data_IF_630121566577
#
_entry.id   IF_630121566577
#
_cell.length_a   1.000
_cell.length_b   1.000
_cell.length_c   1.000
_cell.angle_alpha   90.00
_cell.angle_beta   90.00
_cell.angle_gamma   90.00
#
_symmetry.space_group_name_H-M   'P 1'
#
loop_
_entity.id
_entity.type
_entity.pdbx_description
1 polymer ?
#
# COMPACT_ATOMS: atom_id res chain seq x y z
N UNK A 1 -4.68 -0.85 3.55
CA UNK A 1 -4.52 -1.36 4.47
C UNK A 1 -5.87 -2.42 4.00
N UNK A 2 -5.65 -3.79 3.53
CA UNK A 2 -6.51 -5.04 3.56
C UNK A 2 -7.13 -5.53 5.05
N UNK A 3 -8.58 -5.40 5.22
CA UNK A 3 -9.52 -5.81 6.68
C UNK A 3 -9.86 -7.00 5.80
N UNK A 4 -9.88 -8.14 7.21
CA UNK A 4 -10.58 -9.29 6.90
C UNK A 4 -12.14 -8.75 6.76
N UNK A 5 -12.44 -9.03 5.85
CA UNK A 5 -14.46 -9.12 5.48
C UNK A 5 -15.07 -10.10 5.08
N UNK A 6 -15.40 -10.98 6.07
CA UNK A 6 -16.33 -12.21 5.57
C UNK A 6 -15.39 -13.64 5.17
N UNK A 7 -15.40 -14.14 3.91
CA UNK A 7 -14.40 -14.80 3.46
C UNK A 7 -13.49 -14.52 2.94
N UNK A 8 -13.45 -12.97 2.99
CA UNK A 8 -12.15 -12.17 1.77
C UNK A 8 -11.51 -11.32 2.46
N UNK A 9 -11.33 -10.35 1.76
CA UNK A 9 -10.80 -8.85 2.23
C UNK A 9 -11.27 -8.10 1.79
N UNK A 10 -11.66 -6.34 2.31
CA UNK A 10 -11.57 -4.91 1.79
C UNK A 10 -10.48 -4.50 1.90
N UNK A 11 -10.07 -3.76 0.91
CA UNK A 11 -9.02 -2.33 0.80
C UNK A 11 -9.76 -0.81 1.49
N UNK A 12 -8.93 -0.31 2.65
CA UNK A 12 -9.03 0.67 2.97
C UNK A 12 -7.78 1.15 2.84
N UNK A 13 -8.28 2.50 3.13
CA UNK A 13 -7.37 4.04 3.11
C UNK A 13 -7.29 4.15 4.60
N UNK A 14 -6.30 4.86 4.86
CA UNK A 14 -6.32 5.31 6.21
C UNK A 14 -5.09 6.33 6.45
N UNK A 15 -5.85 7.71 6.74
CA UNK A 15 -5.29 8.66 6.58
C UNK A 15 -3.64 8.99 7.87
N UNK A 16 -2.69 9.13 7.14
CA UNK A 16 -1.52 9.42 8.05
C UNK A 16 -1.81 10.03 9.32
N UNK A 17 -2.70 11.60 8.91
CA UNK A 17 -2.36 12.58 9.69
C UNK A 17 -3.84 12.51 11.04
N UNK A 18 -4.94 12.10 10.68
CA UNK A 18 -5.73 12.29 11.34
C UNK A 18 -6.36 10.50 11.68
N UNK A 19 -6.08 9.36 11.22
CA UNK A 19 -6.20 8.30 10.83
C UNK A 19 -7.85 7.88 10.93
N UNK A 20 -8.28 8.65 9.69
CA UNK A 20 -9.98 8.31 8.94
C UNK A 20 -9.32 7.36 8.33
N UNK A 21 -10.47 6.66 8.08
CA UNK A 21 -10.45 5.29 7.48
C UNK A 21 -11.49 5.41 6.51
N UNK A 22 -11.66 5.09 5.22
CA UNK A 22 -12.34 4.55 4.24
C UNK A 22 -12.14 3.67 3.15
N UNK A 23 -13.41 2.87 2.79
CA UNK A 23 -13.37 2.03 1.87
C UNK A 23 -12.67 2.37 0.77
N UNK A 24 -11.87 1.66 -0.55
CA UNK A 24 -11.45 2.18 -1.70
C UNK A 24 -11.62 0.68 -2.70
N UNK A 25 -11.73 0.76 -4.14
CA UNK A 25 -12.01 -0.48 -4.97
C UNK A 25 -10.22 -1.06 -4.79
N UNK A 26 -10.07 -2.41 -4.50
CA UNK A 26 -9.30 -3.18 -4.89
C UNK A 26 -8.30 -3.54 -6.04
N UNK A 27 -8.79 -2.84 -7.11
CA UNK A 27 -8.41 -2.79 -8.32
C UNK A 27 -8.47 -1.43 -9.00
N UNK A 28 -7.79 -0.53 -8.23
CA UNK A 28 -7.72 0.97 -8.73
C UNK A 28 -6.13 1.57 -8.31
N UNK A 29 -5.72 2.42 -8.98
CA UNK A 29 -4.84 3.29 -8.74
C UNK A 29 -5.39 4.53 -7.41
N UNK A 30 -5.16 4.24 -6.58
CA UNK A 30 -5.25 6.08 -5.44
C UNK A 30 -4.89 7.29 -5.55
N UNK A 31 -4.35 7.45 -6.58
CA UNK A 31 -3.17 8.71 -7.44
C UNK A 31 -4.13 9.12 -8.49
N UNK A 32 -4.00 8.32 -9.67
CA UNK A 32 -4.65 8.68 -10.96
C UNK A 32 -5.97 7.81 -11.20
N UNK A 33 -6.28 7.12 -10.69
CA UNK A 33 -7.58 6.55 -10.70
C UNK A 33 -7.32 5.50 -11.60
N UNK A 34 -6.25 4.67 -12.52
CA UNK A 34 -6.35 3.68 -12.77
C UNK A 34 -6.90 2.06 -12.29
N UNK A 35 -7.71 1.83 -13.33
CA UNK A 35 -8.36 0.57 -13.30
C UNK A 35 -7.99 -0.72 -13.80
N UNK A 36 -7.36 -0.50 -14.86
CA UNK A 36 -5.96 -1.70 -16.42
C UNK A 36 -5.68 -2.59 -14.91
N UNK A 37 -5.96 -3.62 -14.79
CA UNK A 37 -5.46 -4.44 -13.96
C UNK A 37 -3.47 -4.74 -14.04
N UNK A 38 -3.14 -4.93 -15.73
CA UNK A 38 -1.88 -4.92 -16.41
C UNK A 38 -1.06 -3.74 -16.20
N UNK A 39 -1.73 -2.40 -15.62
CA UNK A 39 -1.35 -1.41 -15.51
C UNK A 39 -1.17 -1.13 -14.05
N UNK A 40 -1.65 -2.11 -12.94
CA UNK A 40 -1.26 -2.25 -11.61
C UNK A 40 0.10 -3.23 -10.89
N UNK A 41 0.99 -2.40 -10.76
CA UNK A 41 2.14 -3.06 -9.98
C UNK A 41 1.85 -3.56 -8.28
N UNK A 42 2.43 -5.07 -8.21
CA UNK A 42 1.82 -5.19 -6.92
C UNK A 42 3.72 -6.09 -7.04
N UNK A 43 4.35 -5.58 -5.71
CA UNK A 43 5.80 -5.94 -5.11
C UNK A 43 5.63 -6.95 -4.13
N UNK A 44 6.15 -7.54 -3.44
CA UNK A 44 5.98 -8.60 -2.24
C UNK A 44 7.39 -8.83 -2.31
N UNK A 45 7.81 -9.40 -0.66
CA UNK A 45 9.25 -9.91 -0.45
C UNK A 45 8.39 -11.18 0.95
N UNK A 46 9.68 -12.16 0.85
CA UNK A 46 9.23 -12.90 1.92
C UNK A 46 9.89 -12.32 3.48
N UNK A 47 10.80 -11.26 3.38
CA UNK A 47 10.95 -10.70 5.03
C UNK A 47 9.49 -9.93 5.88
N UNK A 48 8.31 -9.60 4.24
CA UNK A 48 8.04 -8.46 4.81
C UNK A 48 6.30 -9.13 4.44
N UNK A 49 6.15 -10.42 4.12
CA UNK A 49 4.76 -11.03 3.99
C UNK A 49 2.99 -10.18 3.49
N UNK A 50 3.09 -9.39 5.06
CA UNK A 50 2.19 -8.87 5.27
C UNK A 50 1.90 -7.12 4.80
N UNK A 51 3.19 -7.05 4.22
CA UNK A 51 3.04 -5.58 3.21
C UNK A 51 3.63 -5.79 1.57
N UNK A 52 2.93 -4.92 1.09
CA UNK A 52 3.31 -4.97 -0.23
C UNK A 52 2.94 -3.31 -1.10
N UNK A 53 3.93 -3.45 -1.72
CA UNK A 53 4.23 -2.08 -2.88
C UNK A 53 3.20 -2.27 -3.55
N UNK A 54 1.96 -1.19 -3.73
CA UNK A 54 0.96 -1.20 -4.63
C UNK A 54 1.56 0.03 -5.70
N UNK A 55 1.89 -0.26 -6.84
CA UNK A 55 2.93 0.89 -7.99
C UNK A 55 1.38 0.85 -9.08
N UNK A 56 1.54 2.03 -9.73
CA UNK A 56 0.79 1.91 -10.76
C UNK A 56 1.78 2.19 -12.17
N UNK A 57 1.74 1.99 -13.45
CA UNK A 57 2.54 2.14 -14.28
C UNK A 57 2.02 3.22 -15.70
N UNK A 58 0.88 3.67 -15.01
CA UNK A 58 0.33 4.94 -15.94
C UNK A 58 0.79 6.18 -15.02
N UNK A 59 1.36 6.56 -13.75
CA UNK A 59 1.12 7.89 -12.81
C UNK A 59 2.76 7.44 -12.51
N UNK A 60 3.13 6.07 -12.37
CA UNK A 60 4.33 5.96 -11.89
C UNK A 60 4.81 6.15 -10.11
N UNK A 61 2.89 6.15 -10.00
CA UNK A 61 3.14 6.58 -8.26
C UNK A 61 2.71 4.94 -7.43
N UNK A 62 3.45 5.16 -6.30
CA UNK A 62 3.26 3.94 -5.80
C UNK A 62 2.86 4.29 -4.14
N UNK A 63 1.98 3.50 -3.00
CA UNK A 63 2.05 3.03 -1.97
C UNK A 63 1.83 1.79 -1.55
N UNK A 64 2.44 1.63 -0.06
CA UNK A 64 2.57 0.53 0.94
C UNK A 64 0.94 0.23 1.32
N UNK A 65 0.80 -1.37 0.91
CA UNK A 65 -0.39 -1.67 1.77
C UNK A 65 0.12 -2.66 2.75
N UNK A 66 -0.68 -2.90 4.01
CA UNK A 66 -0.40 -3.67 5.29
C UNK A 66 -1.53 -4.41 4.91
N UNK A 67 -1.13 -5.89 5.04
CA UNK A 67 -2.48 -6.83 4.74
C UNK A 67 -2.69 -7.83 6.33
N UNK A 68 -3.79 -7.40 7.08
CA UNK A 68 -4.26 -7.38 8.39
C UNK A 68 -4.84 -9.08 8.18
N UNK A 69 -5.08 -9.66 6.97
CA UNK A 69 -5.82 -10.86 6.86
C UNK A 69 -4.12 -12.14 7.29
N UNK A 70 -2.56 -11.40 6.74
CA UNK A 70 -1.84 -11.99 6.73
C UNK A 70 -0.84 -11.86 8.23
N UNK A 71 -1.32 -10.94 8.60
CA UNK A 71 -0.60 -10.37 10.04
C UNK A 71 -1.82 -9.73 10.92
N UNK A 72 -2.36 -10.10 11.63
CA UNK A 72 -4.04 -9.33 12.38
C UNK A 72 -3.14 -8.34 13.75
N UNK A 73 -1.65 -8.52 14.03
CA UNK A 73 -1.08 -7.52 14.81
C UNK A 73 -0.21 -6.06 14.53
N UNK A 74 -0.46 -6.38 13.03
CA UNK A 74 0.07 -5.42 12.19
C UNK A 74 -0.51 -3.76 12.33
N UNK A 75 0.41 -2.99 12.65
CA UNK A 75 -0.11 -1.55 13.14
C UNK A 75 -0.24 -1.06 11.91
N UNK A 76 -0.95 -0.22 10.78
CA UNK A 76 -0.50 -0.12 9.41
C UNK A 76 0.52 1.23 9.25
N UNK A 77 0.33 1.99 10.04
CA UNK A 77 0.92 3.50 10.48
C UNK A 77 2.44 2.93 10.51
N UNK A 78 3.01 2.04 11.77
CA UNK A 78 4.09 1.26 11.96
C UNK A 78 4.83 0.67 11.19
N UNK A 79 3.91 -0.06 10.59
CA UNK A 79 4.25 -1.58 9.79
C UNK A 79 5.15 -0.37 8.09
N UNK A 80 4.21 0.57 7.95
CA UNK A 80 4.68 1.07 6.61
C UNK A 80 6.28 2.06 6.89
N UNK A 81 6.34 2.73 8.05
CA UNK A 81 7.48 3.05 8.32
C UNK A 81 9.02 1.97 8.53
N UNK A 82 7.98 0.95 8.97
CA UNK A 82 9.22 -0.38 9.45
C UNK A 82 9.84 -1.30 7.95
N UNK A 83 9.01 -0.88 7.08
CA UNK A 83 9.49 -1.65 5.78
C UNK A 83 9.90 -0.81 4.78
N UNK A 84 10.57 0.19 5.70
CA UNK A 84 11.14 1.77 4.91
C UNK A 84 12.27 1.01 3.24
N UNK A 85 12.79 -0.05 3.59
CA UNK A 85 13.90 -0.64 2.88
C UNK A 85 13.00 -1.46 1.45
N UNK A 86 11.59 -1.45 1.47
CA UNK A 86 10.72 -1.27 0.25
C UNK A 86 10.74 -0.41 -0.48
N UNK A 87 10.94 1.03 0.14
CA UNK A 87 10.57 2.02 -1.14
C UNK A 87 12.08 2.38 -1.34
N UNK A 88 13.02 1.89 -0.75
CA UNK A 88 14.31 1.61 -2.00
C UNK A 88 13.79 1.28 -3.22
N UNK A 89 13.13 -0.42 -2.91
CA UNK A 89 13.02 -0.98 -4.35
C UNK A 89 12.10 -0.48 -5.34
N UNK A 90 11.09 0.39 -4.84
CA UNK A 90 10.14 0.64 -5.69
C UNK A 90 10.67 1.87 -6.52
N UNK A 91 11.48 3.14 -5.25
CA UNK A 91 12.16 4.08 -6.07
C UNK A 91 13.08 3.58 -7.25
N UNK A 92 13.97 2.84 -7.03
CA UNK A 92 15.28 1.80 -8.34
C UNK A 92 14.68 1.90 -8.86
N UNK A 93 12.97 1.41 -9.33
CA UNK A 93 11.95 0.94 -10.20
C UNK A 93 11.22 2.18 -10.87
N UNK A 94 11.31 3.44 -10.47
CA UNK A 94 11.13 4.33 -11.15
C UNK A 94 9.74 5.04 -10.80
N UNK A 95 9.23 5.07 -9.62
CA UNK A 95 8.32 5.31 -8.60
C UNK A 95 8.59 5.70 -7.92
N UNK A 96 7.42 6.84 -7.80
CA UNK A 96 7.37 7.71 -6.74
C UNK A 96 6.45 7.40 -5.59
N UNK A 97 7.14 7.80 -4.14
CA UNK A 97 5.24 7.55 -3.16
C UNK A 97 4.85 8.49 -3.24
N UNK A 98 3.22 8.43 -2.62
CA UNK A 98 1.99 9.10 -3.43
C UNK A 98 2.45 9.45 -2.00
N UNK A 99 2.95 9.64 -0.81
CA UNK A 99 2.23 10.25 0.58
C UNK A 99 3.76 10.09 1.36
N UNK A 100 3.72 11.27 1.90
CA UNK A 100 4.84 11.71 3.26
C UNK A 100 4.37 10.88 4.17
N UNK A 101 4.70 10.13 4.72
CA UNK A 101 4.20 9.39 5.52
C UNK A 101 4.76 10.11 7.30
N UNK A 102 4.56 9.83 8.28
CA UNK A 102 4.68 10.43 9.58
C UNK A 102 6.37 11.02 9.83
N UNK A 103 7.11 10.97 9.40
CA UNK A 103 8.35 10.66 8.94
C UNK A 103 9.13 11.73 8.29
N UNK A 104 7.88 12.01 7.11
CA UNK A 104 8.18 13.32 6.18
C UNK A 104 8.61 12.31 5.00
N UNK A 105 9.38 10.98 4.63
CA UNK A 105 9.26 10.77 3.29
C UNK A 105 8.25 9.82 2.74
#
# INVERSE_FOLDING_TARGET
VLRPEGHGSSRSLVCSLCATEWRFKRVRCVACGEEEFERLVFLTTEEFRHVRINACDTCHTYFKEVDLVKELAAVPVVDEIATMPLDVVAVERGYRKLELNLIGM
#
